data_IF_028327056665
#
_entry.id   IF_028327056665
#
_cell.length_a   1.000
_cell.length_b   1.000
_cell.length_c   1.000
_cell.angle_alpha   90.00
_cell.angle_beta   90.00
_cell.angle_gamma   90.00
#
_symmetry.space_group_name_H-M   'P 1'
#
loop_
_entity.id
_entity.type
_entity.pdbx_description
1 polymer ?
#
# COMPACT_ATOMS: atom_id res chain seq x y z
N UNK A 1 -17.18 -19.91 7.03
CA UNK A 1 -17.57 -18.97 8.66
C UNK A 1 -19.04 -19.31 8.32
N UNK A 2 -19.41 -19.40 9.56
CA UNK A 2 -20.62 -19.24 10.09
C UNK A 2 -21.34 -17.82 10.01
N UNK A 3 -22.03 -17.69 9.58
CA UNK A 3 -22.61 -16.11 9.44
C UNK A 3 -23.03 -15.69 10.25
N UNK A 4 -23.17 -16.08 11.85
CA UNK A 4 -23.13 -15.70 12.97
C UNK A 4 -22.04 -14.76 13.47
N UNK A 5 -20.46 -14.90 13.64
CA UNK A 5 -19.36 -14.48 13.76
C UNK A 5 -19.03 -13.16 12.61
N UNK A 6 -20.06 -13.11 11.74
CA UNK A 6 -19.78 -12.10 10.68
C UNK A 6 -20.00 -10.69 10.89
N UNK A 7 -19.01 -9.76 11.23
CA UNK A 7 -19.48 -8.24 11.11
C UNK A 7 -20.33 -7.88 10.41
N UNK A 8 -21.62 -7.17 10.75
CA UNK A 8 -22.41 -6.26 9.60
C UNK A 8 -21.89 -5.15 9.53
N UNK A 9 -21.03 -4.31 9.85
CA UNK A 9 -20.61 -2.98 9.88
C UNK A 9 -19.48 -2.90 10.07
N UNK A 10 -18.34 -3.55 10.45
CA UNK A 10 -16.85 -3.50 10.15
C UNK A 10 -16.58 -4.37 9.06
N UNK A 11 -15.36 -3.98 8.26
CA UNK A 11 -14.94 -4.47 7.15
C UNK A 11 -14.34 -5.87 7.44
N UNK A 12 -14.55 -6.71 6.87
CA UNK A 12 -13.80 -8.37 6.77
C UNK A 12 -13.99 -8.83 5.20
N UNK A 13 -12.66 -8.75 5.23
CA UNK A 13 -12.31 -9.90 3.77
C UNK A 13 -13.43 -10.80 3.61
N UNK A 14 -14.13 -11.32 1.90
CA UNK A 14 -14.45 -12.32 1.89
C UNK A 14 -14.40 -13.70 2.50
N UNK A 15 -12.92 -14.16 2.36
CA UNK A 15 -12.01 -15.36 2.82
C UNK A 15 -11.14 -14.73 3.42
N UNK A 16 -10.31 -15.76 4.39
CA UNK A 16 -8.48 -15.85 4.14
C UNK A 16 -8.40 -15.06 5.19
N UNK A 17 -7.21 -14.61 5.61
CA UNK A 17 -6.34 -13.34 6.62
C UNK A 17 -6.44 -12.24 6.43
N UNK A 18 -6.69 -11.43 7.27
CA UNK A 18 -6.42 -10.19 7.13
C UNK A 18 -6.11 -9.46 8.57
N UNK A 19 -4.90 -8.62 8.45
CA UNK A 19 -4.04 -7.58 9.81
C UNK A 19 -4.35 -5.69 9.18
N UNK A 20 -3.60 -5.69 9.05
CA UNK A 20 -2.97 -4.37 8.96
C UNK A 20 -3.98 -3.23 8.47
N UNK A 21 -4.27 -2.11 8.04
CA UNK A 21 -5.23 -1.28 6.60
C UNK A 21 -3.84 -0.68 6.25
N UNK A 22 -3.65 -0.71 4.83
CA UNK A 22 -2.80 0.11 4.11
C UNK A 22 -3.41 0.64 2.94
N UNK A 23 -2.45 1.38 2.60
CA UNK A 23 -2.85 2.20 1.12
C UNK A 23 -4.33 3.28 1.34
N UNK A 24 -4.45 3.61 2.50
CA UNK A 24 -6.11 4.35 2.51
C UNK A 24 -5.73 5.38 1.92
N UNK A 25 -6.69 5.86 0.94
CA UNK A 25 -6.81 7.15 0.03
C UNK A 25 -8.03 7.25 -0.63
N UNK A 26 -8.27 8.47 -0.98
CA UNK A 26 -9.72 8.81 -1.12
C UNK A 26 -9.53 9.65 -2.65
N UNK A 27 -10.14 9.24 -3.33
CA UNK A 27 -9.97 9.26 -5.05
C UNK A 27 -11.22 9.12 -5.94
N UNK A 28 -11.67 10.07 -6.74
CA UNK A 28 -12.61 9.76 -7.54
C UNK A 28 -13.91 9.81 -6.59
N UNK A 29 -14.13 10.12 -6.01
CA UNK A 29 -15.41 9.63 -4.84
C UNK A 29 -15.48 8.95 -4.24
N UNK A 30 -14.56 7.82 -4.23
CA UNK A 30 -14.52 6.94 -3.18
C UNK A 30 -13.38 6.70 -2.17
N UNK A 31 -13.69 6.08 -1.07
CA UNK A 31 -12.40 5.67 -0.12
C UNK A 31 -11.81 4.31 -0.82
N UNK A 32 -10.75 4.52 -0.56
CA UNK A 32 -10.07 3.11 -0.95
C UNK A 32 -9.40 2.60 0.20
N UNK A 33 -10.10 1.40 0.37
CA UNK A 33 -9.04 0.48 1.62
C UNK A 33 -8.14 -1.00 0.82
N UNK A 34 -6.93 -0.62 1.30
CA UNK A 34 -6.22 -1.94 1.20
C UNK A 34 -5.60 -2.64 2.45
N UNK A 35 -5.46 -3.46 2.48
CA UNK A 35 -5.18 -4.26 3.73
C UNK A 35 -4.13 -5.59 3.69
N UNK A 36 -3.32 -5.79 4.64
CA UNK A 36 -2.41 -6.82 4.21
C UNK A 36 -3.42 -8.20 4.47
N UNK A 37 -3.24 -9.17 3.26
CA UNK A 37 -4.18 -10.32 3.39
C UNK A 37 -3.43 -10.88 2.65
N UNK A 38 -3.85 -12.54 3.07
CA UNK A 38 -3.45 -14.03 2.42
C UNK A 38 -4.77 -14.65 2.59
N UNK A 39 -5.15 -14.77 1.27
CA UNK A 39 -6.05 -15.16 0.25
C UNK A 39 -6.38 -17.08 0.47
N UNK A 40 -5.40 -17.48 0.57
CA UNK A 40 -5.64 -19.12 0.95
C UNK A 40 -5.22 -19.88 1.80
N UNK A 41 -5.37 -18.84 3.21
CA UNK A 41 -5.56 -19.50 3.91
C UNK A 41 -5.88 -18.68 5.75
N UNK A 42 -6.75 -18.67 6.55
CA UNK A 42 -6.86 -18.23 7.52
C UNK A 42 -5.85 -18.13 8.76
N UNK A 43 -4.74 -18.47 8.31
CA UNK A 43 -3.63 -18.16 9.07
C UNK A 43 -2.73 -16.96 8.47
N UNK A 44 -1.55 -16.29 8.71
CA UNK A 44 -0.31 -15.70 8.37
C UNK A 44 0.30 -16.48 7.32
N UNK A 45 0.76 -15.70 6.17
CA UNK A 45 1.71 -16.41 5.24
C UNK A 45 2.06 -15.38 4.01
N UNK A 46 2.44 -15.56 2.94
CA UNK A 46 2.66 -15.12 1.94
C UNK A 46 1.46 -13.35 1.60
N UNK A 47 2.29 -12.93 2.25
CA UNK A 47 1.15 -11.11 2.02
C UNK A 47 0.74 -10.51 0.56
N UNK A 48 -0.18 -9.98 0.36
CA UNK A 48 -0.68 -9.23 -0.28
C UNK A 48 -1.07 -8.02 -0.12
N UNK A 49 -1.67 -7.41 -0.96
CA UNK A 49 -2.63 -5.84 -0.34
C UNK A 49 -3.58 -6.23 -1.29
N UNK A 50 -4.85 -6.79 -0.28
CA UNK A 50 -6.65 -7.33 -0.61
C UNK A 50 -7.00 -5.38 -1.00
N UNK A 51 -7.78 -5.14 -1.80
CA UNK A 51 -8.17 -3.78 -1.85
C UNK A 51 -10.19 -3.94 -2.02
N UNK A 52 -10.57 -2.87 -1.38
CA UNK A 52 -12.14 -2.59 -1.16
C UNK A 52 -12.47 -1.34 -1.94
N UNK A 53 -13.75 -0.82 -2.13
CA UNK A 53 -13.86 0.61 -2.47
C UNK A 53 -14.96 1.01 -1.14
N UNK A 54 -15.71 2.10 -0.80
CA UNK A 54 -16.99 2.76 0.03
C UNK A 54 -16.91 3.81 -0.50
N UNK A 55 -18.57 4.52 -0.32
CA UNK A 55 -19.14 5.64 -1.02
C UNK A 55 -18.50 6.84 0.87
N UNK A 56 -19.63 5.37 1.78
CA UNK A 56 -19.46 6.18 3.47
C UNK A 56 -18.95 5.38 4.06
N UNK A 57 -17.93 4.32 3.99
CA UNK A 57 -17.03 3.94 5.12
C UNK A 57 -17.84 2.54 5.69
N UNK A 58 -18.82 2.41 5.46
CA UNK A 58 -19.86 1.37 5.87
C UNK A 58 -19.93 0.10 4.99
N UNK A 59 -20.43 0.45 3.48
CA UNK A 59 -20.71 -0.61 2.63
C UNK A 59 -19.38 -0.67 1.71
N UNK A 60 -18.71 -1.76 1.64
CA UNK A 60 -17.92 -1.81 1.32
C UNK A 60 -17.81 -3.32 -0.19
N UNK A 61 -17.51 -2.63 -1.37
CA UNK A 61 -17.43 -3.49 -2.03
C UNK A 61 -15.94 -3.80 -2.69
N UNK A 62 -15.80 -5.25 -2.42
CA UNK A 62 -14.45 -5.92 -3.02
C UNK A 62 -14.21 -6.00 -3.99
N UNK A 63 -12.70 -5.83 -4.27
CA UNK A 63 -11.89 -5.72 -5.92
C UNK A 63 -10.67 -6.63 -6.14
N UNK A 64 -10.56 -7.10 -7.38
CA UNK A 64 -9.03 -7.84 -6.98
C UNK A 64 -8.11 -7.25 -6.34
N UNK A 65 -7.67 -8.11 -5.86
CA UNK A 65 -5.80 -8.05 -5.35
C UNK A 65 -5.19 -7.10 -5.86
N UNK A 66 -4.53 -6.18 -5.10
CA UNK A 66 -4.03 -5.07 -5.54
C UNK A 66 -2.21 -5.19 -5.84
N UNK A 67 -1.95 -6.15 -4.85
CA UNK A 67 -0.41 -6.24 -4.92
C UNK A 67 -0.18 -7.70 -4.74
N UNK A 68 0.17 -8.18 -5.18
CA UNK A 68 0.58 -10.01 -5.04
C UNK A 68 2.72 -9.85 -4.87
N UNK A 69 2.81 -11.14 -3.60
CA UNK A 69 4.20 -10.81 -3.71
C UNK A 69 5.00 -11.76 -5.21
N UNK A 70 5.98 -11.09 -5.38
CA UNK A 70 6.72 -11.18 -6.44
C UNK A 70 8.49 -11.62 -5.88
N UNK A 71 9.63 -12.08 -6.84
CA UNK A 71 10.76 -12.12 -6.78
C UNK A 71 11.67 -11.54 -5.05
N UNK A 72 11.12 -10.31 -5.54
CA UNK A 72 11.43 -9.22 -4.23
C UNK A 72 10.96 -9.34 -2.98
N UNK A 73 9.93 -10.66 -2.87
CA UNK A 73 9.37 -10.88 -1.61
C UNK A 73 8.02 -10.65 -1.65
N UNK A 74 7.61 -10.89 -0.02
CA UNK A 74 5.83 -10.87 0.32
C UNK A 74 5.53 -8.54 0.59
N UNK A 75 4.40 -8.97 0.57
CA UNK A 75 4.21 -7.43 0.47
C UNK A 75 3.63 -7.10 1.71
N UNK A 76 4.29 -6.46 2.39
CA UNK A 76 4.21 -5.96 3.41
C UNK A 76 3.43 -4.28 3.55
N UNK A 77 3.11 -3.88 5.13
CA UNK A 77 2.56 -2.86 5.11
C UNK A 77 2.80 -1.66 4.53
N UNK A 78 1.73 -0.61 4.26
CA UNK A 78 2.19 0.92 3.93
C UNK A 78 1.21 1.78 3.23
N UNK A 79 1.53 2.51 2.94
CA UNK A 79 0.65 3.81 2.27
C UNK A 79 0.48 4.11 0.94
N UNK A 80 -0.64 4.76 0.08
CA UNK A 80 -0.84 4.76 -1.18
C UNK A 80 -0.75 6.58 -0.77
N UNK A 81 -0.28 7.59 -2.10
CA UNK A 81 -1.04 9.08 -2.17
C UNK A 81 -1.76 9.28 -3.62
N UNK A 82 -2.10 10.07 -3.86
CA UNK A 82 -2.58 10.24 -5.39
C UNK A 82 -1.30 11.39 -5.53
N UNK A 83 -0.38 11.65 -6.64
CA UNK A 83 0.35 12.29 -7.26
C UNK A 83 -0.75 13.52 -8.32
N UNK A 84 -1.13 14.63 -7.62
CA UNK A 84 -2.35 15.22 -8.39
C UNK A 84 -1.24 16.35 -9.58
N UNK A 85 -0.40 16.27 -9.41
CA UNK A 85 1.13 17.09 -9.99
C UNK A 85 2.15 16.47 -10.95
N UNK A 86 1.19 14.69 -10.64
CA UNK A 86 2.30 13.83 -11.54
C UNK A 86 3.77 14.38 -11.44
N UNK A 87 4.19 14.41 -10.02
CA UNK A 87 5.79 14.04 -9.83
C UNK A 87 6.50 13.14 -10.04
N UNK A 88 5.96 12.10 -9.76
CA UNK A 88 6.37 10.57 -10.06
C UNK A 88 6.41 10.39 -11.34
N UNK A 89 5.70 11.10 -12.30
CA UNK A 89 5.78 10.43 -13.58
C UNK A 89 4.93 9.69 -14.45
N UNK A 90 4.35 8.82 -13.80
CA UNK A 90 3.47 8.00 -14.06
C UNK A 90 2.61 7.79 -14.72
N UNK A 91 1.52 9.44 -14.33
CA UNK A 91 0.71 9.68 -14.76
C UNK A 91 0.43 10.18 -16.42
N UNK A 92 -0.70 10.24 -17.18
CA UNK A 92 -1.07 9.87 -18.77
C UNK A 92 -1.71 11.02 -19.04
N UNK A 93 -1.41 12.28 -19.88
CA UNK A 93 -2.35 12.64 -20.42
C UNK A 93 -3.78 13.41 -19.22
N UNK A 94 -4.93 13.16 -18.67
CA UNK A 94 -5.79 13.66 -17.86
C UNK A 94 -5.82 13.03 -16.44
N UNK A 95 -5.33 11.76 -16.27
CA UNK A 95 -5.13 10.54 -15.41
C UNK A 95 -4.04 10.87 -14.48
N UNK A 96 -4.37 10.91 -13.31
CA UNK A 96 -3.02 11.36 -12.43
C UNK A 96 -3.19 9.65 -11.60
N UNK A 97 -2.02 9.46 -11.01
CA UNK A 97 -1.50 8.03 -10.43
C UNK A 97 -2.14 8.19 -9.28
N UNK A 98 -2.70 6.94 -7.88
CA UNK A 98 -2.67 6.78 -6.93
C UNK A 98 -1.20 5.56 -7.15
N UNK A 99 -0.55 6.32 -6.35
CA UNK A 99 1.20 5.73 -5.97
C UNK A 99 1.15 4.80 -4.97
N UNK A 100 1.11 3.79 -4.62
CA UNK A 100 1.56 2.79 -3.59
C UNK A 100 2.39 2.51 -2.98
N UNK A 101 3.04 2.83 -1.69
CA UNK A 101 4.68 2.93 -1.23
C UNK A 101 4.18 1.90 -0.07
N UNK A 102 4.66 0.54 -0.34
CA UNK A 102 5.01 -0.53 0.67
C UNK A 102 6.47 -1.14 0.78
N UNK A 103 6.46 -1.93 1.57
CA UNK A 103 7.75 -2.85 1.99
C UNK A 103 7.75 -4.25 1.37
N UNK A 104 8.57 -4.47 0.26
CA UNK A 104 9.03 -6.00 0.34
C UNK A 104 9.60 -6.73 1.53
N UNK A 105 9.21 -7.55 1.70
CA UNK A 105 9.73 -8.72 3.05
C UNK A 105 10.52 -9.77 2.38
N UNK A 106 11.57 -10.16 2.49
CA UNK A 106 11.73 -11.53 2.27
C UNK A 106 13.16 -12.00 3.66
N UNK A 107 14.01 -13.00 3.11
CA UNK A 107 15.03 -13.34 3.97
C UNK A 107 16.27 -12.28 3.81
N UNK A 108 16.10 -11.36 2.98
CA UNK A 108 17.25 -10.86 2.28
C UNK A 108 16.62 -9.54 3.14
N UNK A 109 15.72 -9.24 3.73
CA UNK A 109 15.67 -8.15 4.60
C UNK A 109 14.70 -7.48 4.17
N UNK A 110 14.02 -6.46 4.49
CA UNK A 110 12.87 -5.34 4.59
C UNK A 110 13.31 -4.22 3.33
N UNK A 111 12.71 -4.02 2.72
CA UNK A 111 12.96 -2.89 1.31
C UNK A 111 11.47 -1.81 0.85
N UNK A 112 11.79 -1.10 0.87
CA UNK A 112 10.70 0.02 0.08
C UNK A 112 10.49 0.17 -1.20
N UNK A 113 9.55 -0.11 -1.87
CA UNK A 113 9.39 -0.47 -3.16
C UNK A 113 7.61 0.36 -3.43
N UNK A 114 7.55 1.22 -4.59
CA UNK A 114 6.13 1.66 -4.82
C UNK A 114 5.69 1.02 -6.17
N UNK A 115 4.00 1.31 -6.23
CA UNK A 115 3.86 0.96 -7.21
C UNK A 115 2.56 1.86 -7.55
N UNK A 116 2.62 1.66 -9.22
CA UNK A 116 1.11 2.99 -9.58
C UNK A 116 -0.19 2.49 -10.29
N UNK A 117 -1.21 3.22 -10.53
CA UNK A 117 -2.42 2.89 -11.00
C UNK A 117 -3.24 4.11 -11.19
N UNK A 118 -3.57 3.75 -12.53
CA UNK A 118 -4.09 5.01 -13.76
C UNK A 118 -5.75 4.61 -13.28
N UNK A 119 -5.91 3.46 -13.42
CA UNK A 119 -7.38 3.27 -13.29
C UNK A 119 -8.29 2.73 -12.07
N UNK A 120 -7.09 2.74 -10.59
CA UNK A 120 -7.49 3.07 -9.62
C UNK A 120 -7.42 1.38 -8.70
N UNK A 121 -7.39 0.55 -9.87
CA UNK A 121 -8.38 -0.85 -9.79
C UNK A 121 -6.45 -1.84 -9.47
N UNK A 122 -6.15 -1.61 -10.73
CA UNK A 122 -4.97 -2.89 -11.12
C UNK A 122 -3.81 -1.85 -10.56
N UNK A 123 -2.45 -2.44 -9.72
CA UNK A 123 -1.36 -1.91 -9.74
C UNK A 123 -0.34 -2.63 -10.39
N UNK A 124 0.14 -1.51 -11.29
CA UNK A 124 2.08 -1.74 -11.85
C UNK A 124 3.05 -1.23 -10.89
N UNK A 125 3.76 -2.40 -10.01
CA UNK A 125 4.89 -2.07 -9.85
C UNK A 125 6.23 -1.72 -10.61
N UNK A 126 6.56 -0.65 -10.12
CA UNK A 126 7.94 0.05 -10.66
C UNK A 126 9.32 -0.92 -11.04
N UNK A 127 9.29 -0.74 -12.01
CA UNK A 127 10.51 -1.66 -12.90
C UNK A 127 11.78 -1.57 -12.23
N UNK A 128 12.02 -0.69 -11.70
CA UNK A 128 12.92 -0.44 -10.73
C UNK A 128 13.04 -0.80 -9.21
N UNK A 129 12.15 -1.06 -8.98
CA UNK A 129 12.00 -1.68 -7.66
C UNK A 129 12.72 -2.31 -6.72
N UNK A 130 13.40 -2.12 -5.60
CA UNK A 130 13.22 -1.37 -4.81
C UNK A 130 13.40 0.19 -4.75
N UNK A 131 12.60 1.13 -4.48
CA UNK A 131 13.19 2.57 -4.51
C UNK A 131 13.80 2.85 -3.39
N UNK A 132 13.98 2.18 -1.89
CA UNK A 132 14.94 2.44 -0.91
C UNK A 132 15.60 1.45 -0.54
N UNK A 133 16.36 1.06 -0.63
CA UNK A 133 17.58 -0.53 -0.05
C UNK A 133 17.22 -0.50 1.39
N UNK A 134 17.36 -1.70 1.98
CA UNK A 134 17.70 -1.79 2.88
C UNK A 134 19.15 -1.79 3.68
N UNK A 135 19.85 -0.54 4.96
CA UNK A 135 20.96 -0.44 5.04
C UNK A 135 21.23 -1.23 5.99
N UNK A 136 21.00 -2.60 6.46
CA UNK A 136 21.09 -3.41 6.97
C UNK A 136 20.25 -2.87 8.80
N UNK A 137 19.25 -2.45 8.69
CA UNK A 137 18.28 -1.66 9.96
C UNK A 137 16.99 -3.07 9.80
N UNK A 138 17.33 -3.34 11.53
CA UNK A 138 16.14 -4.37 11.66
C UNK A 138 14.94 -3.95 11.37
N UNK A 139 13.54 -4.38 11.08
CA UNK A 139 12.34 -3.95 11.31
C UNK A 139 12.11 -2.37 10.38
N UNK A 140 12.69 -2.17 9.10
CA UNK A 140 12.96 -1.19 8.19
C UNK A 140 11.73 -1.53 6.85
N UNK A 141 10.45 -1.18 7.99
CA UNK A 141 9.16 -1.39 7.16
C UNK A 141 8.31 -0.02 7.42
N UNK A 142 7.15 -0.40 6.74
CA UNK A 142 5.43 0.21 7.14
C UNK A 142 5.69 1.80 6.71
N UNK A 143 5.97 2.15 5.40
CA UNK A 143 6.26 3.46 4.85
C UNK A 143 4.94 4.07 4.58
N UNK A 144 5.15 5.35 5.70
CA UNK A 144 3.79 6.57 5.75
C UNK A 144 4.38 7.44 4.74
N UNK A 145 3.57 7.72 3.87
CA UNK A 145 4.28 8.93 2.48
C UNK A 145 2.87 10.12 2.20
N UNK A 146 3.63 11.39 2.72
CA UNK A 146 2.69 12.56 2.06
C UNK A 146 3.38 13.05 1.86
N UNK A 147 2.70 14.41 1.22
CA UNK A 147 2.76 15.79 0.80
C UNK A 147 3.61 17.16 1.43
N UNK A 148 4.43 17.30 1.60
CA UNK A 148 4.60 18.64 2.33
C UNK A 148 5.06 20.25 1.46
N UNK A 149 3.60 20.52 1.85
CA UNK A 149 3.13 21.70 0.91
C UNK A 149 4.25 22.76 1.55
N UNK A 150 4.59 22.87 2.39
CA UNK A 150 5.82 24.31 2.28
C UNK A 150 7.39 23.99 2.03
N UNK A 151 7.82 22.74 1.87
CA UNK A 151 8.94 21.97 1.33
C UNK A 151 8.63 21.83 -0.02
N UNK A 152 7.65 21.76 -0.61
CA UNK A 152 7.19 21.18 -2.44
C UNK A 152 8.03 19.96 -2.29
N UNK A 153 6.96 18.49 -1.17
CA UNK A 153 8.16 17.43 -1.42
C UNK A 153 7.41 16.28 -0.96
N UNK A 154 7.61 15.54 -1.60
CA UNK A 154 7.17 13.86 -0.40
C UNK A 154 7.91 14.10 0.92
N UNK A 155 7.09 13.68 2.04
CA UNK A 155 7.37 12.93 3.34
C UNK A 155 7.11 11.45 3.39
N UNK A 156 8.25 10.94 3.62
CA UNK A 156 8.66 9.74 4.12
C UNK A 156 8.94 9.05 5.42
N UNK A 157 7.79 8.71 6.58
CA UNK A 157 7.99 7.91 7.50
C UNK A 157 7.79 6.82 7.39
N UNK A 158 9.05 6.04 8.04
CA UNK A 158 9.59 4.27 7.91
C UNK A 158 10.14 3.82 8.84
N UNK A 159 9.24 2.87 10.44
CA UNK A 159 10.01 2.03 11.07
C UNK A 159 11.24 1.42 11.03
N UNK A 160 11.89 1.41 11.98
CA UNK A 160 13.46 1.21 11.83
C UNK A 160 13.89 1.00 13.37
N UNK A 161 13.26 -0.26 13.44
CA UNK A 161 13.82 -0.61 14.96
C UNK A 161 13.24 -0.12 16.05
N UNK A 162 14.12 0.08 16.91
CA UNK A 162 13.34 1.63 18.06
C UNK A 162 12.83 2.59 17.73
N UNK A 163 12.99 3.03 16.33
CA UNK A 163 12.53 4.72 16.07
C UNK A 163 12.30 4.82 14.94
N UNK A 164 11.83 6.03 14.29
CA UNK A 164 11.52 5.94 12.61
C UNK A 164 12.48 6.88 11.96
N UNK A 165 12.33 6.85 10.62
CA UNK A 165 13.43 7.39 10.05
C UNK A 165 12.69 8.77 8.61
N UNK A 166 13.07 9.60 8.39
CA UNK A 166 12.51 10.35 7.30
C UNK A 166 12.93 10.62 6.14
N UNK A 167 12.33 10.47 5.20
CA UNK A 167 13.03 10.87 3.70
C UNK A 167 12.53 11.58 2.80
N UNK A 168 13.05 12.46 2.62
CA UNK A 168 12.23 13.52 1.75
C UNK A 168 12.92 13.00 0.03
N UNK A 169 11.71 12.99 -0.73
CA UNK A 169 11.80 12.95 -2.06
C UNK A 169 10.85 13.80 -3.27
N UNK A 170 11.41 14.21 -4.37
CA UNK A 170 10.59 15.56 -4.84
C UNK A 170 9.71 14.54 -6.00
N UNK A 171 9.96 13.23 -6.26
CA UNK A 171 9.39 12.22 -7.29
C UNK A 171 8.74 11.07 -6.86
N UNK A 172 8.93 10.23 -5.77
CA UNK A 172 8.43 9.40 -4.74
C UNK A 172 9.86 7.98 -5.54
N UNK A 173 10.15 8.81 -6.12
CA UNK A 173 11.69 6.96 -6.19
C UNK A 173 13.00 7.84 -5.69
#
# INVERSE_FOLDING_TARGET
MSELYRPRLHFTPESGWMNDPNGLVYVDGLYHLFYQYHPFSTKWGPMHWGHSVSKDLIHWTHLPIALEPDELGFIFSGSAVYDKDNTSGFGKEDKRPIVAIFTHHSDGGEKQSIAWSLDRICFTKYSHNPVIENPGIRDFRDPKVFWYEEGKCWIMVVSAGDRVYFYKSENLI
#
